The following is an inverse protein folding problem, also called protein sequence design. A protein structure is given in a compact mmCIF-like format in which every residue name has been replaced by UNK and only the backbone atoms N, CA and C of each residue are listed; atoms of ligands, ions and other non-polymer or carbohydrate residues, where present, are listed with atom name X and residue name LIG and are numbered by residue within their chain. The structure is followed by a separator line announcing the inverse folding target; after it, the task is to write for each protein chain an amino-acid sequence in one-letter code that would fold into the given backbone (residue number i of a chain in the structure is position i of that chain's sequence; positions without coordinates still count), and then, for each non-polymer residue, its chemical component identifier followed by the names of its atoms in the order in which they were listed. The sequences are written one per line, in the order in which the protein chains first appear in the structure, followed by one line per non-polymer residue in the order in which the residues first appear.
data_IF_331111483417
#
_entry.id   IF_331111483417
#
_cell.length_a   1.000
_cell.length_b   1.000
_cell.length_c   1.000
_cell.angle_alpha   90.00
_cell.angle_beta   90.00
_cell.angle_gamma   90.00
#
_symmetry.space_group_name_H-M   'P 1'
#
loop_
_entity.id
_entity.type
_entity.pdbx_description
1 polymer ?
#
# COMPACT_ATOMS: atom_id res chain seq x y z
N UNK A 1 -12.48 -13.83 6.43
CA UNK A 1 -12.37 -12.29 5.75
C UNK A 1 -12.04 -12.33 4.08
N UNK A 2 -11.24 -12.72 3.48
CA UNK A 2 -10.05 -12.54 2.39
C UNK A 2 -11.18 -12.73 1.36
N UNK A 3 -12.00 -13.79 0.94
CA UNK A 3 -12.86 -14.06 0.26
C UNK A 3 -13.74 -13.13 0.03
N UNK A 4 -14.03 -12.54 1.09
CA UNK A 4 -14.96 -11.19 1.29
C UNK A 4 -14.94 -10.16 0.60
N UNK A 5 -13.30 -9.54 0.62
CA UNK A 5 -12.73 -8.71 -0.08
C UNK A 5 -12.71 -8.87 -1.31
N UNK A 6 -12.46 -9.82 -1.99
CA UNK A 6 -11.95 -10.16 -3.24
C UNK A 6 -13.25 -10.25 -3.99
N UNK A 7 -14.27 -10.38 -3.63
CA UNK A 7 -15.83 -10.54 -3.70
C UNK A 7 -15.94 -8.97 -3.96
N UNK A 8 -16.04 -8.23 -3.15
CA UNK A 8 -16.28 -7.06 -3.40
C UNK A 8 -15.40 -6.73 -4.27
N UNK A 9 -14.53 -6.37 -4.41
CA UNK A 9 -13.08 -6.02 -5.35
C UNK A 9 -13.81 -6.20 -7.01
N UNK A 10 -14.37 -7.80 -7.25
CA UNK A 10 -14.94 -8.65 -8.46
C UNK A 10 -16.61 -7.54 -8.49
N UNK A 11 -17.18 -7.08 -7.62
CA UNK A 11 -18.35 -6.72 -7.98
C UNK A 11 -18.21 -4.84 -8.25
N UNK A 12 -17.05 -4.82 -8.23
CA UNK A 12 -16.98 -3.02 -8.21
C UNK A 12 -16.83 -2.54 -7.09
N UNK A 13 -17.67 -2.99 -5.75
CA UNK A 13 -17.85 -2.63 -4.58
C UNK A 13 -16.72 -2.09 -3.86
N UNK A 14 -15.82 -0.92 -4.73
CA UNK A 14 -14.03 -0.95 -4.18
C UNK A 14 -14.13 -0.04 -2.51
N UNK A 15 -15.35 0.52 -2.37
CA UNK A 15 -15.41 1.68 -0.96
C UNK A 15 -15.40 0.72 -0.06
N UNK A 16 -16.40 -0.54 -0.16
CA UNK A 16 -16.38 -1.34 1.10
C UNK A 16 -15.54 -2.08 0.91
N UNK A 17 -15.04 -2.71 0.05
CA UNK A 17 -13.39 -3.86 0.29
C UNK A 17 -12.60 -2.64 0.90
N UNK A 18 -12.16 -1.89 0.33
CA UNK A 18 -11.27 -0.32 1.26
C UNK A 18 -11.33 -0.73 2.66
N UNK A 19 -12.64 -0.62 3.15
CA UNK A 19 -13.15 0.02 4.58
C UNK A 19 -12.92 -1.30 5.06
N UNK A 20 -13.53 -3.24 4.29
CA UNK A 20 -13.25 -3.93 4.81
C UNK A 20 -11.87 -4.41 4.83
N UNK A 21 -10.99 -4.44 4.29
CA UNK A 21 -9.22 -4.23 4.02
C UNK A 21 -8.36 -3.40 5.59
N UNK A 22 -9.07 -2.76 5.77
CA UNK A 22 -8.52 -1.59 6.63
C UNK A 22 -8.90 -2.32 7.92
N UNK A 23 -10.08 -2.42 8.79
CA UNK A 23 -10.95 -2.91 9.47
C UNK A 23 -9.66 -4.30 9.68
N UNK A 24 -9.81 -5.27 8.73
CA UNK A 24 -9.11 -6.56 9.43
C UNK A 24 -7.63 -6.70 9.46
N UNK A 25 -7.08 -5.78 8.49
CA UNK A 25 -5.21 -5.54 9.03
C UNK A 25 -4.98 -4.76 10.52
N UNK A 26 -6.03 -3.87 10.82
CA UNK A 26 -6.59 -3.33 12.77
C UNK A 26 -6.46 -4.25 13.16
N UNK A 27 -7.40 -5.15 13.08
CA UNK A 27 -7.60 -6.33 14.18
C UNK A 27 -7.07 -7.33 14.34
N UNK A 28 -6.61 -7.21 15.44
CA UNK A 28 -5.51 -8.49 16.71
C UNK A 28 -6.27 -9.38 16.31
N UNK A 29 -7.16 -9.88 16.20
CA UNK A 29 -8.35 -11.37 16.06
C UNK A 29 -8.10 -11.91 14.56
N UNK A 30 -7.73 -10.98 13.40
CA UNK A 30 -7.70 -11.60 12.50
C UNK A 30 -6.43 -12.26 11.86
N UNK A 31 -6.10 -13.63 11.84
CA UNK A 31 -5.39 -14.09 10.92
C UNK A 31 -4.52 -13.26 9.82
N UNK A 32 -3.36 -13.33 9.56
CA UNK A 32 -2.92 -12.85 8.00
C UNK A 32 -3.33 -11.19 7.69
N UNK A 33 -3.01 -10.26 8.74
CA UNK A 33 -2.81 -8.94 8.45
C UNK A 33 -2.05 -8.36 7.71
N UNK A 34 -1.27 -9.12 7.31
CA UNK A 34 -0.27 -8.84 6.42
C UNK A 34 -0.73 -8.65 4.64
N UNK A 35 -1.38 -9.79 4.36
CA UNK A 35 -2.19 -9.96 3.45
C UNK A 35 -3.33 -8.74 3.76
N UNK A 36 -4.29 -8.69 4.19
CA UNK A 36 -4.98 -7.25 4.03
C UNK A 36 -4.37 -5.96 4.09
N UNK A 37 -3.28 -5.69 4.70
CA UNK A 37 -2.48 -4.72 4.47
C UNK A 37 -2.05 -4.17 2.87
N UNK A 38 -1.29 -5.34 2.65
CA UNK A 38 -1.15 -5.37 0.97
C UNK A 38 -2.12 -4.79 0.22
N UNK A 39 -3.51 -5.82 0.41
CA UNK A 39 -4.52 -5.29 0.01
C UNK A 39 -4.79 -4.11 0.15
N UNK A 40 -5.57 -3.54 1.15
CA UNK A 40 -5.48 -2.07 1.54
C UNK A 40 -4.62 -0.98 0.60
N UNK A 41 -3.66 -1.39 0.93
CA UNK A 41 -2.39 -0.45 0.36
C UNK A 41 -2.48 -0.38 -1.29
N UNK A 42 -2.49 -1.32 -1.89
CA UNK A 42 -3.08 -1.40 -3.38
C UNK A 42 -4.39 -0.55 -3.89
N UNK A 43 -5.38 -0.82 -2.78
CA UNK A 43 -6.74 -0.09 -3.26
C UNK A 43 -6.37 1.44 -2.96
N UNK A 44 -5.38 1.61 -2.17
CA UNK A 44 -5.03 3.21 -1.69
C UNK A 44 -4.05 3.71 -3.23
N UNK A 45 -3.44 3.34 -4.02
CA UNK A 45 -2.80 3.14 -4.57
C UNK A 45 -3.44 3.65 -5.72
N UNK A 46 -4.84 3.06 -5.89
CA UNK A 46 -6.02 3.09 -6.97
C UNK A 46 -6.83 4.16 -7.11
N UNK A 47 -6.71 5.05 -5.36
CA UNK A 47 -7.48 5.94 -5.20
C UNK A 47 -6.96 7.57 -5.20
N UNK A 48 -5.50 7.36 -5.58
CA UNK A 48 -4.52 8.60 -5.83
C UNK A 48 -5.40 9.46 -7.35
N UNK A 49 -4.98 11.10 -7.07
CA UNK A 49 -4.47 11.47 -6.15
C UNK A 49 -5.07 11.93 -5.34
N UNK A 50 -5.84 11.01 -4.61
CA UNK A 50 -7.07 11.78 -3.10
C UNK A 50 -6.29 11.46 -2.40
N UNK A 51 -6.33 13.31 -1.38
CA UNK A 51 -5.93 13.79 -0.23
C UNK A 51 -5.95 12.49 0.84
N UNK A 52 -6.90 11.76 1.15
CA UNK A 52 -6.96 11.01 2.54
C UNK A 52 -5.91 9.69 1.91
N UNK A 53 -6.19 8.96 1.15
CA UNK A 53 -5.29 7.86 0.31
C UNK A 53 -3.77 8.21 0.82
N UNK A 54 -2.78 9.42 0.40
CA UNK A 54 -2.12 9.96 0.05
C UNK A 54 -1.38 10.03 1.94
N UNK A 55 -2.43 10.61 2.90
CA UNK A 55 -2.36 10.51 4.25
C UNK A 55 -2.24 8.84 4.94
N UNK A 56 -3.09 8.85 4.68
CA UNK A 56 -3.37 6.79 5.02
C UNK A 56 -1.85 6.15 4.88
N UNK A 57 -1.39 6.18 3.57
CA UNK A 57 -0.03 5.86 2.88
C UNK A 57 0.68 6.53 3.71
N UNK A 58 0.91 7.61 3.90
CA UNK A 58 2.01 8.32 4.75
C UNK A 58 2.02 7.70 6.20
N UNK A 59 1.43 7.08 6.77
CA UNK A 59 1.45 6.48 8.12
C UNK A 59 1.70 5.10 8.36
N UNK A 60 1.63 4.59 7.02
CA UNK A 60 2.22 3.38 6.65
C UNK A 60 3.72 3.00 7.69
N UNK A 61 4.46 2.25 8.20
CA UNK A 61 5.87 1.84 8.82
C UNK A 61 6.19 1.63 7.51
N UNK A 62 7.82 2.03 7.24
CA UNK A 62 8.56 2.02 5.58
C UNK A 62 9.23 0.79 5.70
N UNK A 63 8.57 0.17 6.56
CA UNK A 63 9.15 -1.28 6.36
C UNK A 63 8.35 -2.13 5.78
N UNK A 64 6.84 -2.36 5.84
CA UNK A 64 6.01 -2.64 5.61
C UNK A 64 6.00 -1.96 4.19
N UNK A 65 6.06 -0.41 3.58
CA UNK A 65 6.05 -0.18 2.71
C UNK A 65 7.07 -0.73 1.56
N UNK A 66 8.07 -1.30 1.86
CA UNK A 66 8.91 -1.51 1.56
C UNK A 66 8.82 -3.54 1.01
N UNK A 67 8.42 -4.24 2.44
CA UNK A 67 7.53 -5.02 1.72
C UNK A 67 6.50 -5.83 0.45
N UNK A 68 5.47 -4.74 1.04
CA UNK A 68 4.43 -4.70 0.23
C UNK A 68 4.85 -3.97 -1.38
N UNK A 69 5.50 -3.08 -1.83
CA UNK A 69 6.48 -2.39 -2.76
C UNK A 69 7.18 -4.15 -3.53
N UNK A 70 8.08 -4.45 -2.91
CA UNK A 70 8.69 -5.89 -3.40
C UNK A 70 7.73 -6.99 -3.54
N UNK A 71 6.88 -7.22 -2.68
CA UNK A 71 5.33 -8.07 -3.04
C UNK A 71 4.93 -7.68 -4.86
N UNK A 72 4.51 -6.74 -4.29
CA UNK A 72 3.67 -6.09 -5.54
C UNK A 72 4.40 -5.88 -7.46
N UNK A 73 6.38 -5.71 -6.81
CA UNK A 73 6.98 -6.01 -7.85
C UNK A 73 7.24 -7.59 -8.37
N UNK A 74 6.91 -8.73 -7.58
CA UNK A 74 6.97 -9.87 -7.67
C UNK A 74 5.76 -10.71 -8.26
N UNK A 75 4.63 -9.80 -8.03
CA UNK A 75 3.21 -10.23 -8.48
C UNK A 75 3.06 -9.88 -10.26
N UNK A 76 4.02 -8.52 -10.08
CA UNK A 76 4.05 -8.27 -11.32
C UNK A 76 3.05 -7.12 -11.34
N UNK A 77 2.79 -6.33 -10.64
CA UNK A 77 1.75 -5.15 -10.58
C UNK A 77 2.89 -3.95 -10.39
N UNK A 78 3.93 -4.00 -10.73
CA UNK A 78 4.72 -2.87 -10.92
C UNK A 78 4.28 -1.61 -11.17
N UNK A 79 3.09 -1.00 -11.50
CA UNK A 79 2.79 0.23 -11.90
C UNK A 79 2.52 0.47 -10.41
N UNK A 80 1.59 -0.39 -9.86
CA UNK A 80 1.09 0.05 -8.49
C UNK A 80 2.32 0.16 -7.54
N UNK A 81 3.14 -1.04 -7.51
CA UNK A 81 4.54 -0.75 -7.06
C UNK A 81 5.34 0.88 -6.76
N UNK A 82 5.43 1.12 -7.84
CA UNK A 82 6.15 2.47 -8.24
C UNK A 82 4.94 3.00 -7.68
N UNK A 83 3.70 3.61 -7.85
CA UNK A 83 3.12 4.51 -7.45
C UNK A 83 2.94 4.56 -5.93
N UNK A 84 2.74 3.61 -5.21
CA UNK A 84 3.08 3.40 -3.82
C UNK A 84 4.66 3.96 -3.40
N UNK A 85 5.65 3.25 -3.86
CA UNK A 85 7.05 3.70 -3.73
C UNK A 85 7.02 5.45 -4.18
N UNK A 86 6.33 6.15 -4.73
CA UNK A 86 6.34 7.26 -4.84
C UNK A 86 5.82 8.30 -4.84
N UNK A 87 4.93 7.78 -4.02
CA UNK A 87 3.94 8.21 -3.32
C UNK A 87 4.41 8.77 -1.42
N UNK A 88 4.89 7.45 -1.40
CA UNK A 88 5.57 7.98 0.37
C UNK A 88 6.73 8.25 0.59
N UNK A 89 7.25 8.23 -0.40
CA UNK A 89 8.77 8.74 -0.89
C UNK A 89 9.25 10.03 -0.96
N UNK A 90 8.01 10.57 -1.71
CA UNK A 90 7.21 12.20 -2.03
C UNK A 90 6.45 12.26 -0.28
N UNK A 91 5.94 11.82 0.62
CA UNK A 91 5.62 12.31 1.65
C UNK A 91 6.95 11.80 3.00
N UNK A 92 7.90 11.18 2.58
CA UNK A 92 9.19 11.08 3.45
C UNK A 92 9.81 12.44 3.32
N UNK A 93 9.97 13.09 2.15
CA UNK A 93 10.98 14.10 1.97
C UNK A 93 10.48 15.30 2.39
N UNK A 94 9.02 15.15 2.03
CA UNK A 94 8.24 16.54 2.58
C UNK A 94 8.81 16.60 4.29
N UNK A 95 8.16 15.66 4.98
CA UNK A 95 8.29 15.30 6.40
C UNK A 95 9.60 15.08 6.76
N UNK A 96 10.83 15.41 5.90
CA UNK A 96 12.07 15.15 6.46
C UNK A 96 12.23 14.28 7.28
N UNK A 97 11.67 12.80 6.90
CA UNK A 97 11.89 11.80 7.30
C UNK A 97 12.80 10.83 6.51
N UNK A 98 14.08 10.35 7.35
CA UNK A 98 15.23 9.32 6.54
C UNK A 98 14.70 7.77 6.81
N UNK A 99 13.65 7.90 7.55
CA UNK A 99 14.01 6.39 8.30
C UNK A 99 13.72 5.39 6.78
N UNK A 100 14.78 4.21 6.93
CA UNK A 100 14.84 3.67 5.75
C UNK A 100 14.90 4.42 4.04
N UNK A 101 15.57 5.49 4.16
CA UNK A 101 14.89 6.23 3.05
C UNK A 101 15.94 5.79 1.54
N UNK A 102 17.22 5.63 2.05
CA UNK A 102 17.83 4.74 0.90
C UNK A 102 17.48 3.53 0.45
N UNK A 103 17.03 2.39 1.16
CA UNK A 103 16.27 1.02 0.68
C UNK A 103 15.18 1.73 -0.05
N UNK A 104 14.34 2.32 0.14
CA UNK A 104 13.18 3.21 -0.71
C UNK A 104 13.63 4.02 -1.67
N UNK A 105 14.40 4.58 -1.87
CA UNK A 105 15.49 5.51 -3.52
C UNK A 105 15.98 4.42 -3.76
N UNK A 106 16.56 3.08 -3.95
CA UNK A 106 17.04 2.36 -4.71
C UNK A 106 16.10 1.20 -5.09
N UNK A 107 15.06 1.27 -4.11
CA UNK A 107 13.90 0.35 -4.84
C UNK A 107 13.20 1.33 -5.81
N UNK A 108 12.82 2.55 -5.47
CA UNK A 108 12.33 3.49 -6.56
C UNK A 108 12.95 3.83 -7.51
N UNK A 109 14.55 3.66 -7.53
CA UNK A 109 14.90 4.12 -8.78
C UNK A 109 14.93 2.62 -9.60
N UNK A 110 14.92 1.36 -9.04
CA UNK A 110 14.71 0.11 -9.71
C UNK A 110 13.57 0.17 -10.52
N UNK A 111 12.36 0.56 -10.10
CA UNK A 111 11.55 0.63 -10.08
C UNK A 111 10.70 1.35 -11.59
N UNK A 112 11.77 2.80 -12.03
CA UNK A 112 11.32 4.21 -12.36
C UNK A 112 11.80 3.00 -14.16
N UNK A 113 12.55 1.75 -14.26
CA UNK A 113 13.12 1.53 -15.82
C UNK A 113 12.16 0.59 -16.49
#
# INVERSE_FOLDING_TARGET
MEMRVKHLEKMGEVAKAVVLSKACCECSFISNQAMFRQTYVSQLCHLLPNEEAIMEISRLDCKDVLEITCNLETEGEENTAFILCTTYLTQQLQQQNLYCSWELIQLWSKLQR
#
